data_IF_699429933168
#
_entry.id   IF_699429933168
#
_cell.length_a   1.000
_cell.length_b   1.000
_cell.length_c   1.000
_cell.angle_alpha   90.00
_cell.angle_beta   90.00
_cell.angle_gamma   90.00
#
_symmetry.space_group_name_H-M   'P 1'
#
loop_
_entity.id
_entity.type
_entity.pdbx_description
1 polymer ?
#
# COMPACT_ATOMS: atom_id res chain seq x y z
N UNK A 1 -21.53 26.31 -53.57
CA UNK A 1 -22.15 26.03 -52.34
C UNK A 1 -21.56 25.97 -51.22
N UNK A 2 -22.17 26.80 -50.08
CA UNK A 2 -21.66 27.09 -48.40
C UNK A 2 -21.66 26.26 -47.58
N UNK A 3 -20.88 25.93 -47.42
CA UNK A 3 -20.74 24.97 -45.93
C UNK A 3 -21.36 25.27 -44.74
N UNK A 4 -21.63 24.95 -43.55
CA UNK A 4 -22.27 25.22 -42.73
C UNK A 4 -21.58 26.33 -41.35
N UNK A 5 -21.44 27.14 -41.45
CA UNK A 5 -20.75 28.30 -40.91
C UNK A 5 -20.24 27.40 -39.54
N UNK A 6 -21.16 26.78 -38.71
CA UNK A 6 -21.13 26.36 -37.16
C UNK A 6 -20.03 25.29 -37.03
N UNK A 7 -19.46 24.57 -37.89
CA UNK A 7 -18.32 23.95 -38.22
C UNK A 7 -17.51 24.17 -38.18
N UNK A 8 -17.38 25.95 -38.21
CA UNK A 8 -15.86 26.72 -37.92
C UNK A 8 -16.01 27.20 -36.47
N UNK A 9 -16.86 27.02 -35.80
CA UNK A 9 -16.99 27.20 -34.00
C UNK A 9 -16.69 26.18 -33.42
N UNK A 10 -15.61 26.59 -32.16
CA UNK A 10 -14.94 25.64 -31.44
C UNK A 10 -16.26 24.89 -30.67
N UNK A 11 -16.87 25.80 -30.00
CA UNK A 11 -17.86 25.07 -29.36
C UNK A 11 -19.12 24.46 -30.35
N UNK A 12 -18.83 24.15 -31.25
CA UNK A 12 -19.89 23.51 -32.25
C UNK A 12 -20.03 21.51 -31.73
N UNK A 13 -20.76 21.24 -30.81
CA UNK A 13 -20.53 19.39 -30.64
C UNK A 13 -20.56 18.28 -31.81
N UNK A 14 -20.68 19.29 -32.97
CA UNK A 14 -20.57 18.31 -34.23
C UNK A 14 -18.88 17.62 -34.62
N UNK A 15 -18.25 18.80 -34.01
CA UNK A 15 -16.79 19.18 -34.49
C UNK A 15 -16.16 17.40 -34.00
N UNK A 16 -15.12 16.71 -34.62
CA UNK A 16 -14.76 15.93 -34.78
C UNK A 16 -13.67 15.58 -32.84
N UNK A 17 -13.17 17.04 -32.89
CA UNK A 17 -12.20 17.41 -31.78
C UNK A 17 -13.57 17.16 -30.39
N UNK A 18 -14.58 17.87 -30.63
CA UNK A 18 -15.42 17.81 -29.26
C UNK A 18 -16.17 16.07 -29.51
N UNK A 19 -16.76 15.57 -30.48
CA UNK A 19 -17.10 14.13 -30.21
C UNK A 19 -15.66 13.68 -29.92
N UNK A 20 -14.54 13.65 -29.75
CA UNK A 20 -13.75 13.16 -29.28
C UNK A 20 -13.18 12.90 -28.07
N UNK A 21 -13.66 14.40 -27.40
CA UNK A 21 -12.84 14.47 -25.99
C UNK A 21 -14.48 14.52 -25.89
N UNK A 22 -15.53 14.39 -25.90
CA UNK A 22 -16.70 13.67 -25.07
C UNK A 22 -16.73 12.40 -24.90
N UNK A 23 -16.54 11.74 -25.91
CA UNK A 23 -16.06 10.35 -25.80
C UNK A 23 -14.67 9.83 -24.73
N UNK A 24 -13.87 10.73 -24.83
CA UNK A 24 -12.65 10.43 -23.58
C UNK A 24 -13.06 10.10 -22.29
N UNK A 25 -14.25 11.38 -22.59
CA UNK A 25 -14.74 11.67 -20.96
C UNK A 25 -15.97 10.25 -20.41
N UNK A 26 -16.55 10.10 -21.58
CA UNK A 26 -17.88 8.96 -21.39
C UNK A 26 -16.71 7.37 -20.92
N UNK A 27 -15.65 7.45 -21.68
CA UNK A 27 -14.96 6.18 -21.26
C UNK A 27 -14.19 6.21 -20.07
N UNK A 28 -13.72 6.93 -19.45
CA UNK A 28 -13.12 7.18 -18.50
C UNK A 28 -14.54 7.21 -17.27
N UNK A 29 -15.53 7.39 -17.13
CA UNK A 29 -16.72 7.51 -16.21
C UNK A 29 -17.28 6.11 -16.92
N UNK A 30 -16.95 5.41 -17.73
CA UNK A 30 -17.56 4.03 -17.87
C UNK A 30 -16.24 3.13 -16.81
N UNK A 31 -14.93 3.49 -17.23
CA UNK A 31 -14.51 2.85 -16.08
C UNK A 31 -14.23 2.88 -15.43
N UNK A 32 -14.46 4.23 -14.62
CA UNK A 32 -15.33 4.55 -13.18
C UNK A 32 -15.99 3.88 -12.54
N UNK A 33 -17.04 3.63 -13.25
CA UNK A 33 -18.54 3.25 -12.39
C UNK A 33 -17.90 1.50 -12.45
N UNK A 34 -17.51 0.63 -13.88
CA UNK A 34 -16.58 -0.73 -13.75
C UNK A 34 -15.99 -1.06 -12.37
N UNK A 35 -14.91 -0.57 -12.40
CA UNK A 35 -14.32 -0.06 -10.82
C UNK A 35 -14.68 0.28 -9.75
N UNK A 36 -16.30 0.69 -9.83
CA UNK A 36 -16.96 0.46 -8.52
C UNK A 36 -18.12 -0.83 -8.24
N UNK A 37 -18.64 -1.00 -9.53
CA UNK A 37 -19.08 -1.96 -9.25
C UNK A 37 -18.61 -3.48 -9.06
N UNK A 38 -17.05 -3.73 -9.23
CA UNK A 38 -16.27 -4.52 -8.95
C UNK A 38 -16.18 -4.76 -7.29
N UNK A 39 -16.05 -3.44 -7.01
CA UNK A 39 -15.36 -3.22 -5.58
C UNK A 39 -17.17 -3.91 -4.98
N UNK A 40 -17.70 -2.82 -5.17
CA UNK A 40 -19.19 -3.45 -4.97
C UNK A 40 -19.56 -5.07 -4.76
N UNK A 41 -19.61 -5.42 -5.19
CA UNK A 41 -19.42 -6.92 -5.38
C UNK A 41 -18.45 -7.57 -4.60
N UNK A 42 -16.97 -7.57 -4.70
CA UNK A 42 -16.19 -8.06 -4.06
C UNK A 42 -17.00 -7.93 -2.30
N UNK A 43 -17.29 -6.79 -1.64
CA UNK A 43 -17.49 -6.51 -0.62
C UNK A 43 -18.98 -7.23 -0.27
N UNK A 44 -19.86 -7.49 -1.54
CA UNK A 44 -20.96 -8.00 -1.26
C UNK A 44 -20.85 -9.89 -1.19
N UNK A 45 -19.65 -10.41 -1.82
CA UNK A 45 -18.95 -11.71 -1.89
C UNK A 45 -18.48 -11.94 -0.66
N UNK A 46 -17.84 -10.86 0.14
CA UNK A 46 -17.13 -10.79 1.66
C UNK A 46 -18.37 -11.40 2.52
N UNK A 47 -19.28 -10.38 2.29
CA UNK A 47 -20.24 -10.29 3.55
C UNK A 47 -21.11 -11.50 3.53
N UNK A 48 -21.42 -12.24 1.65
CA UNK A 48 -22.41 -13.50 1.99
C UNK A 48 -21.10 -14.65 2.63
N UNK A 49 -19.90 -14.56 2.44
CA UNK A 49 -19.17 -15.61 2.90
C UNK A 49 -19.49 -15.44 4.21
N UNK A 50 -19.15 -14.28 4.79
CA UNK A 50 -19.41 -13.84 6.22
C UNK A 50 -20.92 -14.31 7.27
N UNK A 51 -21.77 -13.94 6.31
CA UNK A 51 -23.18 -14.60 6.54
C UNK A 51 -23.15 -15.98 6.45
N UNK A 52 -22.15 -16.44 5.77
CA UNK A 52 -22.27 -18.69 5.53
C UNK A 52 -21.75 -18.71 6.56
N UNK A 53 -20.56 -18.27 7.45
CA UNK A 53 -19.72 -18.76 8.53
C UNK A 53 -20.85 -18.39 9.39
N UNK A 54 -21.47 -17.48 9.65
CA UNK A 54 -21.89 -16.62 11.09
C UNK A 54 -22.92 -18.07 11.16
N UNK A 55 -23.88 -18.56 10.01
CA UNK A 55 -24.62 -19.61 9.95
C UNK A 55 -23.82 -21.14 10.26
N UNK A 56 -22.74 -21.12 9.62
CA UNK A 56 -22.11 -22.53 9.97
C UNK A 56 -22.17 -22.09 12.42
N UNK A 57 -21.28 -21.16 12.36
CA UNK A 57 -21.39 -20.94 14.03
C UNK A 57 -22.36 -21.39 14.89
N UNK A 58 -23.44 -20.67 14.27
CA UNK A 58 -25.00 -21.37 14.70
C UNK A 58 -25.52 -22.51 14.73
N UNK A 59 -25.56 -22.98 13.69
CA UNK A 59 -25.30 -24.58 13.57
C UNK A 59 -24.99 -25.44 14.62
N UNK A 60 -23.68 -24.73 15.53
CA UNK A 60 -22.89 -25.79 15.75
C UNK A 60 -21.19 -25.64 15.72
N UNK A 61 -20.84 -25.25 13.98
CA UNK A 61 -19.78 -25.22 13.85
C UNK A 61 -18.37 -25.10 14.46
N UNK A 62 -17.01 -25.14 13.99
CA UNK A 62 -15.98 -24.48 14.63
C UNK A 62 -15.94 -23.00 14.54
N UNK A 63 -15.82 -22.22 15.23
CA UNK A 63 -15.54 -20.54 15.44
C UNK A 63 -14.20 -20.52 14.72
N UNK A 64 -14.46 -19.34 13.42
CA UNK A 64 -13.00 -18.96 12.99
C UNK A 64 -12.68 -17.77 13.71
N UNK A 65 -11.21 -17.83 14.33
CA UNK A 65 -10.77 -16.98 14.80
C UNK A 65 -10.62 -15.62 13.88
N UNK A 66 -11.28 -14.26 14.55
CA UNK A 66 -11.10 -13.11 13.83
C UNK A 66 -10.03 -12.53 14.30
N UNK A 67 -8.88 -13.04 13.88
CA UNK A 67 -7.16 -12.76 13.26
C UNK A 67 -6.84 -11.98 11.88
N UNK A 68 -6.38 -11.33 11.94
CA UNK A 68 -5.29 -10.39 10.83
C UNK A 68 -4.81 -11.33 10.43
N UNK A 69 -5.01 -12.84 9.62
CA UNK A 69 -3.87 -13.44 9.38
C UNK A 69 -2.96 -13.09 8.38
N UNK A 70 -3.22 -12.25 7.32
CA UNK A 70 -1.90 -11.62 6.30
C UNK A 70 -0.81 -10.93 7.57
N UNK A 71 -1.16 -10.59 8.41
CA UNK A 71 -0.45 -9.67 9.58
C UNK A 71 0.87 -10.55 10.14
N UNK A 72 -0.32 -11.80 10.49
CA UNK A 72 0.44 -12.77 11.30
C UNK A 72 1.10 -14.30 10.35
N UNK A 73 1.07 -13.84 9.21
CA UNK A 73 1.30 -15.08 8.30
C UNK A 73 2.46 -14.74 7.88
N UNK A 74 3.57 -14.15 8.32
CA UNK A 74 4.74 -14.22 8.15
C UNK A 74 5.30 -15.28 8.21
N UNK A 75 6.52 -15.24 6.79
CA UNK A 75 7.32 -16.71 6.93
C UNK A 75 7.73 -17.53 8.10
N UNK A 76 8.08 -16.36 9.26
CA UNK A 76 8.14 -16.78 10.89
C UNK A 76 7.13 -17.48 11.36
N UNK A 77 6.00 -17.46 10.86
CA UNK A 77 4.98 -17.92 11.65
C UNK A 77 4.04 -19.06 11.14
N UNK A 78 4.44 -19.78 10.40
CA UNK A 78 4.20 -21.28 9.90
C UNK A 78 5.23 -22.19 9.66
N UNK A 79 6.74 -21.53 10.48
CA UNK A 79 7.58 -22.61 10.39
C UNK A 79 7.28 -23.10 11.73
N UNK A 80 7.21 -24.09 12.19
CA UNK A 80 6.66 -24.73 13.22
C UNK A 80 8.38 -26.11 13.62
N UNK A 81 9.04 -24.98 14.02
CA UNK A 81 10.67 -24.77 14.20
C UNK A 81 11.57 -24.27 13.28
N UNK A 82 11.75 -22.84 13.80
CA UNK A 82 13.24 -22.12 14.09
C UNK A 82 13.67 -23.16 14.18
N UNK A 83 14.86 -24.23 13.35
CA UNK A 83 15.26 -25.36 13.67
C UNK A 83 16.28 -24.74 14.87
N UNK A 84 17.27 -25.16 15.67
CA UNK A 84 17.98 -24.97 17.12
C UNK A 84 19.44 -24.17 15.92
N UNK A 85 19.64 -24.75 14.53
CA UNK A 85 20.80 -24.67 13.57
C UNK A 85 20.21 -23.07 12.85
N UNK A 86 19.04 -22.93 12.81
CA UNK A 86 18.93 -21.31 12.13
C UNK A 86 18.76 -20.29 13.33
N UNK A 87 18.24 -20.75 14.50
CA UNK A 87 18.38 -19.98 15.43
C UNK A 87 19.88 -19.83 15.92
N UNK A 88 20.48 -20.79 15.73
CA UNK A 88 22.37 -20.59 16.27
C UNK A 88 23.08 -20.07 15.36
N UNK A 89 22.42 -19.66 14.15
CA UNK A 89 23.16 -19.47 13.03
C UNK A 89 23.17 -17.66 13.07
N UNK A 90 21.66 -17.07 13.40
CA UNK A 90 21.17 -15.46 13.52
C UNK A 90 21.95 -14.99 14.93
N UNK A 91 21.94 -15.99 15.94
CA UNK A 91 22.76 -16.01 17.21
C UNK A 91 24.48 -15.90 17.16
N UNK A 92 24.82 -16.09 15.96
CA UNK A 92 26.01 -16.05 15.90
C UNK A 92 26.97 -17.67 16.62
N UNK A 93 26.55 -18.76 17.07
CA UNK A 93 26.95 -19.22 18.10
C UNK A 93 26.85 -20.86 17.31
N UNK A 94 26.69 -20.93 16.21
CA UNK A 94 26.95 -21.63 14.93
C UNK A 94 27.53 -21.07 13.61
N UNK A 95 28.71 -21.92 12.97
CA UNK A 95 29.22 -20.90 11.48
C UNK A 95 28.50 -21.35 10.25
N UNK A 96 28.20 -20.39 9.33
CA UNK A 96 27.18 -20.32 8.40
C UNK A 96 27.66 -21.10 7.34
N UNK A 97 28.96 -21.95 7.00
CA UNK A 97 29.97 -22.79 6.68
C UNK A 97 28.51 -24.49 5.51
N UNK A 98 27.78 -24.45 7.26
CA UNK A 98 27.05 -25.51 6.37
C UNK A 98 26.09 -25.15 5.14
N UNK A 99 25.04 -24.37 5.66
CA UNK A 99 24.17 -23.68 4.77
C UNK A 99 24.67 -22.79 3.41
N UNK A 100 25.68 -22.62 3.43
CA UNK A 100 26.52 -22.07 2.05
C UNK A 100 26.98 -23.33 0.67
N UNK A 101 27.38 -24.88 1.35
CA UNK A 101 27.27 -25.83 0.91
C UNK A 101 26.59 -26.61 -0.30
N UNK A 102 25.73 -26.14 0.22
CA UNK A 102 24.17 -26.79 -0.82
C UNK A 102 24.16 -26.55 -2.19
N UNK A 103 24.45 -27.52 -2.72
CA UNK A 103 24.41 -27.74 -4.49
C UNK A 103 23.78 -26.89 -5.38
N UNK A 104 22.67 -26.00 -4.71
CA UNK A 104 21.80 -24.81 -5.22
C UNK A 104 22.52 -23.48 -5.93
N UNK A 105 23.80 -23.58 -5.61
CA UNK A 105 24.26 -22.19 -5.72
C UNK A 105 24.58 -22.42 -7.54
N UNK A 106 25.59 -23.61 -7.85
CA UNK A 106 25.73 -24.02 -9.17
C UNK A 106 24.68 -23.67 -10.10
N UNK A 107 23.42 -23.09 -10.16
CA UNK A 107 22.73 -23.00 -10.53
C UNK A 107 21.97 -21.13 -11.33
N UNK A 108 22.96 -20.70 -9.39
CA UNK A 108 22.33 -19.16 -9.69
C UNK A 108 23.52 -18.34 -10.37
N UNK A 109 24.45 -18.93 -10.09
CA UNK A 109 26.02 -18.62 -10.51
C UNK A 109 25.83 -18.31 -12.09
N UNK A 110 25.36 -19.11 -13.17
CA UNK A 110 25.38 -18.92 -14.87
C UNK A 110 24.46 -18.17 -14.95
N UNK A 111 23.28 -17.42 -14.31
CA UNK A 111 21.86 -16.39 -14.97
C UNK A 111 22.60 -15.49 -14.35
N UNK A 112 23.50 -14.78 -13.12
CA UNK A 112 23.38 -13.51 -12.90
C UNK A 112 25.00 -13.17 -13.55
N UNK A 113 25.14 -11.98 -14.36
CA UNK A 113 26.34 -11.18 -14.86
C UNK A 113 26.79 -10.66 -13.57
N UNK A 114 28.28 -10.81 -12.96
CA UNK A 114 28.66 -9.84 -12.26
C UNK A 114 28.52 -8.16 -11.80
N UNK A 115 27.86 -7.76 -13.35
CA UNK A 115 28.14 -6.74 -12.64
C UNK A 115 26.55 -5.89 -12.85
N UNK A 116 25.96 -6.61 -12.11
CA UNK A 116 24.59 -6.58 -11.72
C UNK A 116 24.58 -6.68 -10.11
N UNK A 117 24.57 -7.54 -9.83
CA UNK A 117 24.90 -7.27 -8.68
C UNK A 117 25.58 -7.04 -7.31
N UNK A 118 27.05 -6.26 -7.75
CA UNK A 118 27.64 -5.61 -7.25
C UNK A 118 27.37 -4.13 -7.14
N UNK A 119 26.10 -3.55 -7.97
CA UNK A 119 25.46 -2.29 -7.93
C UNK A 119 24.87 -2.24 -6.36
N UNK A 120 24.53 -3.18 -5.76
CA UNK A 120 23.98 -3.38 -4.19
C UNK A 120 24.57 -3.48 -2.86
N UNK A 121 25.99 -3.06 -2.83
CA UNK A 121 26.62 -2.96 -1.54
C UNK A 121 26.69 -1.70 -0.77
N UNK A 122 25.96 -0.39 -1.16
CA UNK A 122 26.05 0.30 -0.62
C UNK A 122 24.21 0.51 -0.09
N UNK A 123 23.84 -0.07 0.68
CA UNK A 123 22.88 -0.59 1.86
C UNK A 123 22.42 0.96 2.56
N UNK A 124 23.64 1.85 2.84
CA UNK A 124 23.55 2.69 3.62
C UNK A 124 23.55 4.05 2.34
N UNK A 125 23.04 4.54 1.07
CA UNK A 125 23.38 5.50 0.63
C UNK A 125 22.42 6.54 1.09
N UNK A 126 22.95 8.18 1.07
CA UNK A 126 22.55 9.02 1.56
C UNK A 126 21.06 9.17 1.31
N UNK A 127 21.20 8.83 -0.19
CA UNK A 127 19.91 9.58 -0.43
C UNK A 127 18.98 8.09 -0.30
N UNK A 128 19.42 7.13 -0.15
CA UNK A 128 18.08 6.15 0.08
C UNK A 128 17.66 6.03 1.77
N UNK A 129 18.88 6.33 3.10
CA UNK A 129 18.31 6.78 3.72
C UNK A 129 17.21 8.14 4.01
N UNK A 130 17.83 9.21 2.64
CA UNK A 130 16.62 10.38 3.18
C UNK A 130 14.98 9.54 2.52
N UNK A 131 15.16 8.83 1.83
CA UNK A 131 13.89 8.18 0.95
C UNK A 131 13.76 7.47 1.72
N UNK A 132 14.07 6.46 2.94
CA UNK A 132 13.26 5.90 3.91
C UNK A 132 12.95 6.61 5.00
N UNK A 133 13.08 7.81 5.60
CA UNK A 133 12.51 8.77 6.81
C UNK A 133 11.70 9.45 6.09
N UNK A 134 11.71 9.95 4.50
CA UNK A 134 10.34 10.76 3.73
C UNK A 134 9.22 9.41 3.90
N UNK A 135 9.65 8.10 3.77
CA UNK A 135 8.25 7.52 3.81
C UNK A 135 8.06 6.69 4.65
N UNK A 136 8.50 7.37 5.83
CA UNK A 136 8.00 6.61 7.26
C UNK A 136 6.80 6.90 8.03
N UNK A 137 5.61 6.36 7.63
CA UNK A 137 4.56 6.90 8.10
C UNK A 137 4.34 7.37 9.83
N UNK A 138 5.15 6.54 10.36
CA UNK A 138 5.30 7.49 11.76
C UNK A 138 5.98 8.70 12.19
N UNK A 139 7.35 9.06 11.56
CA UNK A 139 7.42 10.61 10.69
C UNK A 139 6.71 11.47 10.66
N UNK A 140 5.72 11.04 9.61
CA UNK A 140 4.28 11.94 8.85
C UNK A 140 3.55 12.36 9.99
N UNK A 141 2.85 11.31 10.47
CA UNK A 141 2.30 11.38 11.75
C UNK A 141 2.88 12.52 12.31
N UNK A 142 3.34 12.27 13.19
CA UNK A 142 4.44 13.17 14.16
C UNK A 142 4.49 14.80 13.65
N UNK A 143 5.13 14.78 12.04
CA UNK A 143 4.94 15.90 11.19
C UNK A 143 3.70 16.84 11.34
N UNK A 144 2.68 15.86 11.40
CA UNK A 144 1.46 16.57 10.98
C UNK A 144 1.04 17.17 12.37
N UNK A 145 1.13 16.01 13.55
CA UNK A 145 0.91 16.65 14.57
C UNK A 145 1.58 18.27 15.37
N UNK A 146 2.97 18.08 15.12
CA UNK A 146 3.46 19.31 15.47
C UNK A 146 2.58 20.72 14.26
N UNK A 147 2.76 20.24 13.33
CA UNK A 147 2.16 21.21 12.08
C UNK A 147 0.97 21.96 12.89
N UNK A 148 0.02 20.74 13.25
CA UNK A 148 -1.17 21.46 13.97
C UNK A 148 -1.25 21.82 15.08
N UNK A 149 -0.05 21.47 16.24
CA UNK A 149 0.26 22.09 17.22
C UNK A 149 0.37 23.78 17.05
N UNK A 150 1.48 23.82 15.88
CA UNK A 150 1.86 25.24 15.42
C UNK A 150 0.86 25.86 14.89
N UNK A 151 0.06 25.33 14.18
CA UNK A 151 -1.04 26.17 13.50
C UNK A 151 -2.12 26.48 14.88
N UNK A 152 -2.58 25.68 15.85
CA UNK A 152 -3.38 26.44 17.13
C UNK A 152 -2.84 27.60 17.89
N UNK A 153 -1.24 27.01 18.05
CA UNK A 153 -0.45 28.33 18.70
C UNK A 153 -0.45 29.28 18.05
N UNK A 154 -0.43 29.46 16.70
CA UNK A 154 -0.22 30.58 15.24
C UNK A 154 -1.57 31.43 15.71
N UNK A 155 -2.63 30.61 15.90
CA UNK A 155 -4.11 31.32 15.64
C UNK A 155 -4.39 31.92 17.11
N UNK A 156 -4.41 33.25 16.71
CA UNK A 156 -5.10 34.32 17.97
C UNK A 156 -6.21 34.40 18.59
N UNK A 157 -7.33 33.77 18.24
CA UNK A 157 -8.98 33.54 18.30
C UNK A 157 -8.38 31.86 19.35
N UNK A 158 -7.96 31.01 18.92
CA UNK A 158 -7.33 29.93 19.25
C UNK A 158 -7.03 30.15 20.78
N UNK A 159 -6.10 30.95 20.63
CA UNK A 159 -4.86 31.26 22.38
C UNK A 159 -5.73 31.75 23.10
N UNK A 160 -6.68 32.73 22.81
CA UNK A 160 -7.50 33.49 23.87
C UNK A 160 -8.74 32.69 24.36
N UNK A 161 -8.81 31.32 23.58
CA UNK A 161 -9.76 30.60 24.39
C UNK A 161 -8.94 29.65 25.29
N UNK A 162 -7.31 29.17 25.05
CA UNK A 162 -6.83 28.87 25.62
C UNK A 162 -6.39 28.83 27.02
N UNK A 163 -6.59 30.19 26.69
CA UNK A 163 -5.87 31.04 28.35
C UNK A 163 -6.99 31.79 29.35
N UNK A 164 -8.41 31.39 28.25
CA UNK A 164 -9.77 31.56 28.74
C UNK A 164 -9.92 30.49 29.66
N UNK A 165 -9.76 29.55 29.08
CA UNK A 165 -10.19 27.98 29.61
C UNK A 165 -9.36 27.94 30.82
N UNK A 166 -8.14 28.09 30.70
CA UNK A 166 -7.43 28.23 32.28
C UNK A 166 -7.30 28.97 33.21
N UNK A 167 -8.38 30.27 33.38
CA UNK A 167 -8.59 31.35 34.41
C UNK A 167 -9.64 30.71 35.34
N UNK A 168 -9.78 29.47 35.12
CA UNK A 168 -10.76 28.66 36.47
C UNK A 168 -9.97 28.06 37.35
#
# INVERSE_FOLDING_TARGET
MGGDLNLKKSWNPVLLKNQERVWVEQKKALEERKRIDQMMRERAEERQIQELEEMQEAAGGKKRLNRVDWMYSGPAAGQAGTTEEMEGYLLGKRRIDGLIKGNDNSKLEKSSGESSFMAVQNANNAKDIAAKIREDPMLAIKKQEQAAYEAMMNDPTRRRELTEGCRD
#
